data_IF_719155780041
#
_entry.id   IF_719155780041
#
_cell.length_a   1.000
_cell.length_b   1.000
_cell.length_c   1.000
_cell.angle_alpha   90.00
_cell.angle_beta   90.00
_cell.angle_gamma   90.00
#
_symmetry.space_group_name_H-M   'P 1'
#
loop_
_entity.id
_entity.type
_entity.pdbx_description
1 polymer ?
#
# COMPACT_ATOMS: atom_id res chain seq x y z
N UNK A 1 -6.15 -16.10 -21.06
CA UNK A 1 -6.77 -15.38 -19.55
C UNK A 1 -5.30 -14.27 -19.33
N UNK A 2 -5.72 -12.93 -19.23
CA UNK A 2 -4.04 -12.46 -19.48
C UNK A 2 -3.63 -12.17 -17.86
N UNK A 3 -2.43 -13.00 -17.96
CA UNK A 3 -1.55 -13.05 -16.94
C UNK A 3 -1.23 -11.51 -16.21
N UNK A 4 -1.85 -11.45 -14.94
CA UNK A 4 -0.85 -10.35 -14.11
C UNK A 4 0.10 -9.41 -14.55
N UNK A 5 0.24 -8.71 -15.82
CA UNK A 5 1.06 -7.79 -16.18
C UNK A 5 0.85 -6.46 -15.62
N UNK A 6 1.64 -6.10 -14.78
CA UNK A 6 1.47 -4.29 -14.83
C UNK A 6 1.85 -3.90 -15.86
N UNK A 7 1.20 -2.36 -16.38
CA UNK A 7 1.15 -1.95 -17.18
C UNK A 7 2.69 -1.03 -17.12
N UNK A 8 3.40 -0.54 -18.28
CA UNK A 8 4.51 0.05 -17.99
C UNK A 8 4.65 1.82 -17.20
N UNK A 9 3.03 2.10 -16.81
CA UNK A 9 3.35 3.07 -16.16
C UNK A 9 3.09 2.67 -15.06
N UNK A 10 2.40 1.74 -14.14
CA UNK A 10 2.20 1.30 -12.88
C UNK A 10 3.93 0.56 -12.33
N UNK A 11 4.54 0.29 -13.62
CA UNK A 11 6.07 -0.49 -13.15
C UNK A 11 6.75 1.04 -12.73
N UNK A 12 6.56 2.00 -13.54
CA UNK A 12 6.91 3.40 -13.05
C UNK A 12 7.11 4.14 -11.78
N UNK A 13 5.65 3.80 -11.40
CA UNK A 13 5.41 4.03 -9.55
C UNK A 13 6.04 3.13 -9.00
N UNK A 14 6.57 2.30 -9.06
CA UNK A 14 6.87 1.30 -7.67
C UNK A 14 7.91 2.34 -7.59
N UNK A 15 8.19 2.11 -5.79
CA UNK A 15 8.92 2.62 -4.99
C UNK A 15 8.95 3.98 -4.78
N UNK A 16 7.47 4.75 -6.07
CA UNK A 16 7.44 6.05 -5.84
C UNK A 16 6.43 6.76 -4.47
N UNK A 17 6.26 8.00 -4.43
CA UNK A 17 4.98 8.92 -4.10
C UNK A 17 3.73 8.40 -4.55
N UNK A 18 2.27 8.07 -4.39
CA UNK A 18 1.54 7.90 -4.97
C UNK A 18 0.65 8.77 -3.99
N UNK A 19 -0.51 9.35 -4.17
CA UNK A 19 -1.53 9.46 -3.97
C UNK A 19 -2.82 8.57 -4.05
N UNK A 20 -3.72 8.72 -2.82
CA UNK A 20 -5.07 7.87 -3.10
C UNK A 20 -6.29 8.00 -2.22
N UNK A 21 -7.33 7.75 -2.26
CA UNK A 21 -8.63 8.07 -1.49
C UNK A 21 -8.86 6.60 -1.31
N UNK A 22 -9.09 6.56 0.57
CA UNK A 22 -9.80 5.26 1.47
C UNK A 22 -10.72 5.21 0.64
N UNK A 23 -11.49 3.56 0.25
CA UNK A 23 -12.51 3.14 -0.50
C UNK A 23 -13.22 2.17 0.96
N UNK A 24 -12.05 1.55 1.96
CA UNK A 24 -12.46 0.89 2.41
C UNK A 24 -11.31 0.60 4.03
N UNK A 25 -12.17 0.44 5.25
CA UNK A 25 -11.08 0.33 6.54
C UNK A 25 -11.71 -1.31 7.34
N UNK A 26 -10.52 -1.89 7.53
CA UNK A 26 -10.59 -3.11 7.72
C UNK A 26 -9.72 -3.35 9.02
N UNK A 27 -9.85 -4.40 9.60
CA UNK A 27 -8.97 -5.01 10.94
C UNK A 27 -7.91 -4.97 10.20
N UNK A 28 -7.83 -5.83 8.94
CA UNK A 28 -6.43 -6.60 8.78
C UNK A 28 -5.95 -5.32 7.43
N UNK A 29 -6.35 -4.50 7.42
CA UNK A 29 -5.40 -2.95 5.96
C UNK A 29 -6.64 -2.04 5.74
N UNK A 30 -6.11 -1.24 4.88
CA UNK A 30 -7.09 0.17 4.27
C UNK A 30 -7.14 -0.64 2.81
N UNK A 31 -8.01 -0.06 2.27
CA UNK A 31 -7.85 -0.43 0.99
C UNK A 31 -7.99 1.24 0.12
N UNK A 32 -7.41 1.74 -1.07
CA UNK A 32 -7.12 2.61 -1.21
C UNK A 32 -7.36 2.53 -2.79
N UNK A 33 -8.16 3.35 -3.01
CA UNK A 33 -8.43 3.75 -4.62
C UNK A 33 -7.29 5.02 -4.92
N UNK A 34 -6.06 4.19 -5.84
CA UNK A 34 -4.99 5.00 -6.34
C UNK A 34 -5.31 5.22 -8.03
N UNK A 35 -6.51 5.26 -8.31
CA UNK A 35 -6.99 5.22 -9.98
C UNK A 35 -5.61 4.53 -11.09
N UNK A 36 -5.26 3.31 -10.18
CA UNK A 36 -4.57 2.59 -11.00
C UNK A 36 -5.44 0.94 -11.48
N UNK A 37 -4.66 0.10 -12.09
CA UNK A 37 -5.46 -0.81 -12.59
C UNK A 37 -6.25 -1.98 -11.53
N UNK A 38 -5.77 -1.49 -10.06
CA UNK A 38 -5.69 -2.24 -8.64
C UNK A 38 -5.38 -1.49 -7.68
N UNK A 39 -6.28 -1.59 -6.66
CA UNK A 39 -6.52 -1.38 -5.55
C UNK A 39 -5.68 -1.25 -4.73
N UNK A 40 -4.69 -0.39 -3.83
CA UNK A 40 -3.96 0.20 -2.92
C UNK A 40 -4.35 -0.66 -1.48
N UNK A 41 -3.43 -1.18 -0.86
CA UNK A 41 -3.24 -1.89 0.58
C UNK A 41 -2.16 -1.11 1.91
N UNK A 42 -3.15 -0.28 2.53
CA UNK A 42 -2.24 -0.44 3.83
C UNK A 42 -2.30 -1.48 4.39
N UNK A 43 -1.13 -2.27 5.00
CA UNK A 43 -1.23 -3.74 5.08
C UNK A 43 -1.48 -3.39 7.13
N UNK A 44 -2.18 -3.66 7.93
CA UNK A 44 -1.94 -3.65 9.64
C UNK A 44 -0.97 -3.56 10.00
N UNK A 45 0.07 -4.28 9.82
CA UNK A 45 1.32 -4.15 10.01
C UNK A 45 2.00 -2.60 10.11
N UNK A 46 1.82 -1.60 9.08
CA UNK A 46 1.48 -0.28 8.82
C UNK A 46 0.90 0.81 9.85
N UNK A 47 -0.27 -0.09 10.50
CA UNK A 47 -1.27 0.82 10.86
C UNK A 47 -0.81 1.00 12.05
N UNK A 48 -0.43 2.14 12.90
CA UNK A 48 -0.19 2.29 14.54
C UNK A 48 -1.85 2.87 15.50
N UNK A 49 -1.48 2.49 16.14
CA UNK A 49 -2.94 2.65 17.36
C UNK A 49 -3.74 4.01 17.24
N UNK A 50 -2.74 4.82 16.93
CA UNK A 50 -3.31 6.54 16.97
C UNK A 50 -3.95 6.45 15.27
N UNK A 51 -3.44 5.94 14.56
CA UNK A 51 -4.04 6.01 13.23
C UNK A 51 -5.71 5.83 12.99
N UNK A 52 -6.75 6.76 12.45
CA UNK A 52 -7.68 7.07 12.03
C UNK A 52 -7.76 7.02 10.72
N UNK A 53 -7.60 6.18 9.69
CA UNK A 53 -8.28 6.28 8.62
C UNK A 53 -9.87 6.42 8.18
N UNK A 54 -10.69 6.89 7.79
CA UNK A 54 -11.94 6.92 7.24
C UNK A 54 -11.86 7.04 5.54
N UNK A 55 -13.04 6.08 5.45
CA UNK A 55 -13.60 6.17 3.68
C UNK A 55 -13.72 6.98 3.26
N UNK A 56 -13.30 7.95 2.80
CA UNK A 56 -13.02 9.24 1.67
C UNK A 56 -11.75 9.96 2.28
N UNK A 57 -10.88 9.48 3.21
CA UNK A 57 -9.52 10.36 3.48
C UNK A 57 -8.84 9.93 2.21
N UNK A 58 -8.06 11.10 1.68
CA UNK A 58 -6.75 10.77 0.84
C UNK A 58 -5.32 10.89 1.79
N UNK A 59 -5.07 10.10 1.21
CA UNK A 59 -3.44 9.70 1.69
C UNK A 59 -3.03 9.32 1.01
N UNK A 60 -1.53 9.79 1.27
CA UNK A 60 0.19 9.77 0.51
C UNK A 60 0.61 8.33 0.70
N UNK A 61 1.31 7.64 -0.42
CA UNK A 61 2.00 6.64 0.51
C UNK A 61 2.77 6.11 -0.31
N UNK A 62 4.37 5.22 -0.05
CA UNK A 62 5.28 5.14 -0.69
C UNK A 62 4.86 3.48 -2.16
N UNK A 63 4.47 3.40 -2.89
CA UNK A 63 4.02 2.02 -3.68
C UNK A 63 5.14 1.10 -3.81
N UNK A 64 5.55 0.30 -2.58
CA UNK A 64 6.26 -0.92 -2.63
C UNK A 64 6.57 -1.42 -3.38
N UNK A 65 5.24 -2.44 -3.37
CA UNK A 65 5.17 -3.82 -4.33
C UNK A 65 4.01 -3.76 -5.34
N UNK A 66 4.03 -4.62 -6.45
CA UNK A 66 2.63 -5.41 -6.45
C UNK A 66 2.44 -6.82 -5.74
N UNK A 67 1.37 -7.41 -4.81
CA UNK A 67 1.17 -8.65 -4.39
C UNK A 67 0.35 -9.09 -5.29
N UNK A 68 1.12 -9.96 -6.39
CA UNK A 68 0.01 -10.87 -7.15
C UNK A 68 -0.26 -12.11 -6.74
N UNK A 69 -0.55 -11.99 -5.31
CA UNK A 69 -1.58 -13.53 -4.40
C UNK A 69 -2.72 -12.52 -4.30
N UNK A 70 -2.51 -11.65 -3.89
CA UNK A 70 -3.43 -10.08 -2.76
C UNK A 70 -4.09 -9.38 -4.83
N UNK A 71 -3.64 -9.74 -5.11
CA UNK A 71 -4.04 -8.73 -6.65
C UNK A 71 -4.35 -7.14 -6.14
N UNK A 72 -3.20 -6.70 -5.15
CA UNK A 72 -3.01 -5.00 -4.86
C UNK A 72 -1.73 -4.61 -4.99
N UNK A 73 -1.60 -3.66 -5.13
CA UNK A 73 -0.60 -2.65 -4.89
C UNK A 73 0.06 -2.30 -2.86
N UNK A 74 0.90 -2.67 -2.64
CA UNK A 74 1.63 -2.43 -1.32
C UNK A 74 1.68 -0.96 -1.15
N UNK A 75 0.87 -0.44 -0.22
CA UNK A 75 1.29 0.93 0.24
C UNK A 75 2.03 0.80 1.40
N UNK A 76 2.81 1.73 2.17
CA UNK A 76 3.77 1.81 2.90
C UNK A 76 3.42 3.39 3.33
N UNK A 77 2.96 3.67 4.26
CA UNK A 77 2.76 4.98 5.00
C UNK A 77 4.40 5.76 4.94
N UNK A 78 4.38 7.07 4.82
CA UNK A 78 5.44 7.61 4.44
C UNK A 78 6.30 8.09 5.67
N UNK A 79 5.56 7.45 6.79
CA UNK A 79 6.55 8.06 8.01
C UNK A 79 6.94 6.62 8.77
N UNK A 80 6.88 5.48 7.76
CA UNK A 80 7.32 4.06 8.33
C UNK A 80 7.96 3.97 7.34
N UNK A 81 8.84 2.72 7.85
CA UNK A 81 9.76 2.04 6.76
C UNK A 81 9.45 1.14 6.48
N UNK A 82 10.33 0.01 5.14
CA UNK A 82 9.65 -1.28 4.87
C UNK A 82 9.88 -2.15 6.47
N UNK A 83 8.80 -3.16 6.15
CA UNK A 83 8.68 -4.09 6.94
C UNK A 83 9.93 -5.31 7.11
N UNK A 84 10.85 -5.25 6.13
CA UNK A 84 11.78 -5.86 6.05
C UNK A 84 13.11 -4.80 6.70
N UNK A 85 12.81 -3.91 7.03
CA UNK A 85 13.99 -3.57 7.29
C UNK A 85 13.45 -3.56 8.88
N UNK A 86 12.11 -2.89 9.72
CA UNK A 86 12.27 -3.25 10.47
C UNK A 86 12.66 -4.67 11.45
N UNK A 87 12.17 -5.86 10.65
CA UNK A 87 12.19 -7.20 11.55
C UNK A 87 13.95 -7.15 11.22
N UNK A 88 14.87 -6.39 10.48
CA UNK A 88 16.53 -6.38 10.52
C UNK A 88 16.44 -6.26 11.63
N UNK A 89 16.06 -5.13 12.19
CA UNK A 89 16.22 -4.33 13.79
C UNK A 89 15.92 -4.72 14.72
N UNK A 90 15.01 -5.78 14.73
CA UNK A 90 14.53 -6.32 15.93
C UNK A 90 14.94 -7.68 16.17
N UNK A 91 16.36 -8.08 15.68
CA UNK A 91 16.95 -9.10 15.55
C UNK A 91 18.28 -8.68 15.87
N UNK A 92 18.77 -7.55 16.11
CA UNK A 92 20.02 -6.46 16.50
C UNK A 92 19.70 -6.75 17.87
#
# INVERSE_FOLDING_TARGET
MTNGQLGEYEQHLLGGMVDGKVEAVFRWGIIVDLGLSRVGLIDALYIDAGDNYQIGDRVSGYLDCFDEQKDKFILRPPSQIPLAERLRRATE
#
